data_IF_237635027615
#
_entry.id   IF_237635027615
#
_cell.length_a   1.000
_cell.length_b   1.000
_cell.length_c   1.000
_cell.angle_alpha   90.00
_cell.angle_beta   90.00
_cell.angle_gamma   90.00
#
_symmetry.space_group_name_H-M   'P 1'
#
loop_
_entity.id
_entity.type
_entity.pdbx_description
1 polymer ?
#
# COMPACT_ATOMS: atom_id res chain seq x y z
N UNK A 1 14.42 6.73 22.62
CA UNK A 1 13.01 6.89 22.27
C UNK A 1 12.84 5.68 22.02
N UNK A 2 12.45 4.45 22.21
CA UNK A 2 12.43 2.99 21.59
C UNK A 2 11.05 3.20 20.61
N UNK A 3 11.95 2.87 19.19
CA UNK A 3 11.11 3.17 17.96
C UNK A 3 9.84 1.36 18.26
N UNK A 4 8.94 2.14 18.65
CA UNK A 4 7.41 1.57 18.85
C UNK A 4 7.68 0.98 16.95
N UNK A 5 7.87 -0.36 16.52
CA UNK A 5 7.80 -0.74 15.72
C UNK A 5 6.17 -1.56 15.65
N UNK A 6 5.45 -1.04 15.26
CA UNK A 6 3.91 -1.85 15.36
C UNK A 6 3.66 -2.25 14.28
N UNK A 7 4.32 -2.31 13.44
CA UNK A 7 4.71 -4.32 12.68
C UNK A 7 4.49 -5.29 12.89
N UNK A 8 4.02 -6.02 12.24
CA UNK A 8 4.66 -7.39 12.29
C UNK A 8 6.13 -7.96 12.03
N UNK A 9 6.57 -8.91 12.96
CA UNK A 9 7.58 -9.42 12.21
C UNK A 9 7.75 -11.35 11.85
N UNK A 10 8.07 -10.77 10.97
CA UNK A 10 8.30 -12.17 9.82
C UNK A 10 9.66 -12.75 9.79
N UNK A 11 9.71 -13.63 10.85
CA UNK A 11 11.29 -14.91 10.54
C UNK A 11 11.11 -15.87 8.78
N UNK A 12 11.94 -15.88 8.46
CA UNK A 12 12.62 -16.46 7.80
C UNK A 12 14.27 -16.95 7.14
N UNK A 13 14.59 -18.19 6.88
CA UNK A 13 15.71 -18.54 6.69
C UNK A 13 16.11 -17.51 4.94
N UNK A 14 17.28 -16.86 4.74
CA UNK A 14 17.99 -16.63 3.79
C UNK A 14 17.96 -17.79 2.36
N UNK A 15 17.50 -17.43 1.15
CA UNK A 15 17.56 -18.50 0.31
C UNK A 15 18.54 -18.73 -0.04
N UNK A 16 19.85 -18.00 -0.07
CA UNK A 16 21.03 -18.48 -0.60
C UNK A 16 22.40 -18.85 0.72
N UNK A 17 22.14 -18.41 1.96
CA UNK A 17 23.05 -19.33 2.90
C UNK A 17 22.10 -20.09 3.99
N UNK A 18 21.02 -20.32 4.23
CA UNK A 18 20.46 -20.51 5.30
C UNK A 18 20.40 -20.07 6.47
N UNK A 19 21.11 -19.03 6.61
CA UNK A 19 20.79 -18.09 7.69
C UNK A 19 19.59 -17.19 8.08
N UNK A 20 19.01 -17.07 9.67
CA UNK A 20 17.64 -16.91 10.02
C UNK A 20 17.81 -15.02 9.80
N UNK A 21 16.47 -14.39 9.09
CA UNK A 21 16.66 -13.08 9.03
C UNK A 21 15.27 -12.50 9.24
N UNK A 22 15.25 -11.50 9.75
CA UNK A 22 14.10 -11.07 9.83
C UNK A 22 13.78 -9.18 9.02
N UNK A 23 12.20 -9.75 8.93
CA UNK A 23 11.44 -8.91 7.77
C UNK A 23 10.85 -8.12 8.92
N UNK A 24 10.17 -6.94 8.46
CA UNK A 24 8.74 -6.22 8.66
C UNK A 24 7.97 -7.04 7.48
N UNK A 25 6.73 -6.03 7.75
CA UNK A 25 5.32 -6.52 6.94
C UNK A 25 5.45 -5.96 5.67
N UNK A 26 6.31 -4.75 5.64
CA UNK A 26 6.20 -3.69 4.76
C UNK A 26 8.12 -4.06 3.79
N UNK A 27 8.76 -4.75 4.05
CA UNK A 27 9.80 -5.14 3.60
C UNK A 27 9.62 -5.58 2.07
N UNK A 28 10.28 -4.78 0.77
CA UNK A 28 10.43 -5.40 0.29
C UNK A 28 11.61 -6.36 -0.34
N UNK A 29 12.57 -5.64 0.28
CA UNK A 29 14.23 -5.95 -0.05
C UNK A 29 14.47 -6.20 1.76
N UNK A 30 15.31 -7.20 1.64
CA UNK A 30 16.15 -7.57 2.48
C UNK A 30 17.58 -7.40 2.24
N UNK A 31 18.39 -7.62 2.95
CA UNK A 31 19.62 -8.34 3.02
C UNK A 31 20.32 -8.90 4.18
N UNK A 32 20.89 -10.16 3.92
CA UNK A 32 21.82 -10.96 4.88
C UNK A 32 22.37 -10.62 5.36
N UNK A 33 22.40 -10.46 6.78
CA UNK A 33 23.46 -10.32 7.53
C UNK A 33 25.13 -10.75 7.45
N UNK A 34 24.85 -12.54 6.98
CA UNK A 34 25.90 -13.56 6.91
C UNK A 34 26.48 -13.06 5.61
N UNK A 35 25.86 -14.02 4.50
CA UNK A 35 26.30 -13.58 2.92
C UNK A 35 26.14 -12.72 2.12
N UNK A 36 25.72 -11.41 2.81
CA UNK A 36 25.51 -10.22 2.29
C UNK A 36 24.53 -9.73 0.77
N UNK A 37 24.22 -10.88 0.39
CA UNK A 37 23.43 -11.04 -0.74
C UNK A 37 22.15 -9.83 -0.40
N UNK A 38 21.55 -9.50 -1.19
CA UNK A 38 20.86 -8.52 -1.08
C UNK A 38 19.70 -8.55 -2.35
N UNK A 39 18.25 -9.19 -1.84
CA UNK A 39 16.77 -9.70 -1.91
C UNK A 39 15.79 -8.77 -2.57
N UNK A 40 14.98 -9.02 -3.34
CA UNK A 40 13.68 -8.34 -3.73
C UNK A 40 12.60 -9.86 -3.99
N UNK A 41 11.82 -9.41 -2.70
CA UNK A 41 10.64 -10.55 -2.55
C UNK A 41 9.31 -9.99 -3.23
N UNK A 42 9.32 -11.06 -4.14
CA UNK A 42 8.36 -10.76 -4.83
C UNK A 42 6.97 -12.30 -5.20
N UNK A 43 5.60 -11.88 -5.13
CA UNK A 43 4.81 -12.71 -5.01
C UNK A 43 3.79 -12.94 -6.28
N UNK A 44 3.40 -13.93 -6.35
CA UNK A 44 1.87 -14.02 -7.28
C UNK A 44 0.54 -13.99 -6.99
N UNK A 45 -0.04 -12.51 -6.26
CA UNK A 45 -0.98 -12.62 -5.20
C UNK A 45 -0.04 -12.01 -4.06
N UNK A 46 -1.14 -11.93 -2.57
CA UNK A 46 -0.37 -11.26 -1.54
C UNK A 46 -0.13 -12.49 -1.25
N UNK A 47 0.93 -11.70 -0.09
CA UNK A 47 2.16 -12.62 0.46
C UNK A 47 1.02 -13.69 1.73
N UNK A 48 1.29 -14.63 2.24
CA UNK A 48 0.93 -15.44 2.99
C UNK A 48 1.69 -15.95 4.14
N UNK A 49 1.32 -15.58 5.30
CA UNK A 49 1.93 -16.24 6.66
C UNK A 49 1.27 -17.12 6.91
N UNK A 50 1.99 -17.90 8.20
CA UNK A 50 1.37 -18.19 9.78
C UNK A 50 1.66 -17.90 10.67
N UNK A 51 0.79 -17.93 11.65
CA UNK A 51 1.22 -18.17 13.19
C UNK A 51 1.43 -19.37 13.81
N UNK A 52 2.80 -19.51 13.76
CA UNK A 52 3.84 -20.37 14.45
C UNK A 52 2.95 -21.03 16.12
N UNK A 53 1.90 -22.45 16.03
CA UNK A 53 2.02 -22.70 17.16
C UNK A 53 2.83 -22.81 18.26
N UNK A 54 2.50 -22.85 19.70
CA UNK A 54 3.60 -23.87 20.65
C UNK A 54 3.97 -24.59 20.34
N UNK A 55 5.56 -25.38 21.03
CA UNK A 55 5.96 -26.20 20.21
C UNK A 55 5.49 -27.54 21.30
N UNK A 56 4.87 -27.22 21.98
CA UNK A 56 4.47 -28.36 23.14
C UNK A 56 2.99 -28.56 23.27
N UNK A 57 2.13 -28.18 22.53
CA UNK A 57 0.65 -28.77 21.72
C UNK A 57 0.81 -30.00 20.96
N UNK A 58 0.29 -30.86 21.57
CA UNK A 58 0.36 -32.25 20.80
C UNK A 58 -1.18 -32.44 20.66
N UNK A 59 -2.11 -31.14 19.73
CA UNK A 59 -3.47 -31.05 19.26
C UNK A 59 -3.09 -30.95 17.83
N UNK A 60 -4.16 -31.72 16.82
CA UNK A 60 -4.34 -31.29 15.40
C UNK A 60 -4.41 -30.23 15.14
N UNK A 61 -3.84 -29.76 14.27
CA UNK A 61 -3.70 -27.89 14.23
C UNK A 61 -4.63 -27.58 13.31
N UNK A 62 -5.89 -26.55 13.52
CA UNK A 62 -6.64 -25.97 12.43
C UNK A 62 -6.11 -24.74 11.70
N UNK A 63 -5.98 -24.84 11.11
CA UNK A 63 -5.40 -23.13 10.53
C UNK A 63 -6.61 -22.10 9.81
N UNK A 64 -6.71 -21.10 10.46
CA UNK A 64 -8.04 -20.34 9.63
C UNK A 64 -7.47 -19.10 9.31
N UNK A 65 -8.06 -19.02 7.74
CA UNK A 65 -7.19 -17.89 7.03
C UNK A 65 -8.16 -16.50 7.47
N UNK A 66 -7.20 -15.28 7.96
CA UNK A 66 -7.86 -13.72 8.14
C UNK A 66 -6.92 -13.01 7.22
N UNK A 67 -7.94 -12.43 6.47
CA UNK A 67 -7.22 -11.08 5.51
C UNK A 67 -6.26 -9.81 6.89
N UNK A 68 -5.50 -9.51 6.64
CA UNK A 68 -4.45 -8.51 7.27
C UNK A 68 -4.58 -7.57 6.20
N UNK A 69 -5.03 -6.13 6.69
CA UNK A 69 -4.68 -5.26 6.04
C UNK A 69 -4.30 -3.80 7.28
N UNK A 70 -3.39 -3.08 6.34
CA UNK A 70 -2.88 -1.46 7.15
C UNK A 70 -2.87 -0.74 6.31
N UNK A 71 -2.84 0.22 5.87
CA UNK A 71 -3.40 1.10 4.96
C UNK A 71 -3.97 2.54 5.41
N UNK A 72 -4.40 3.57 4.09
CA UNK A 72 -5.16 4.66 4.44
C UNK A 72 -6.68 4.37 3.94
N UNK A 73 -7.42 3.99 4.33
CA UNK A 73 -9.12 4.31 3.39
C UNK A 73 -9.49 5.84 3.65
N UNK A 74 -10.01 6.25 2.46
CA UNK A 74 -10.66 7.23 1.72
C UNK A 74 -12.22 7.24 1.49
N UNK A 75 -13.18 7.57 2.03
CA UNK A 75 -14.22 7.06 2.58
C UNK A 75 -15.05 8.38 1.50
N UNK A 76 -15.74 7.64 0.63
CA UNK A 76 -16.80 9.20 -0.13
C UNK A 76 -18.09 9.49 0.52
N UNK A 77 -18.19 10.12 1.14
CA UNK A 77 -19.46 10.66 1.78
C UNK A 77 -20.04 11.83 1.13
N UNK A 78 -21.58 12.14 1.24
CA UNK A 78 -22.59 13.03 0.75
C UNK A 78 -21.98 14.66 1.13
N UNK A 79 -21.40 14.63 2.27
CA UNK A 79 -20.90 15.64 2.71
C UNK A 79 -19.14 15.48 2.52
N UNK A 80 -18.60 15.16 1.76
CA UNK A 80 -17.14 15.15 1.29
C UNK A 80 -16.57 14.30 1.73
N UNK A 81 -15.37 14.12 1.45
CA UNK A 81 -14.22 12.71 1.84
C UNK A 81 -13.88 12.64 3.35
N UNK A 82 -13.98 11.44 3.96
CA UNK A 82 -13.18 11.64 5.28
C UNK A 82 -12.25 10.18 4.92
N UNK A 83 -11.18 10.38 5.99
CA UNK A 83 -10.09 9.21 5.66
C UNK A 83 -9.78 8.69 6.82
N UNK A 84 -8.92 8.00 7.01
CA UNK A 84 -8.98 6.87 8.17
C UNK A 84 -7.77 6.02 8.10
N UNK A 85 -6.69 6.03 8.75
CA UNK A 85 -5.63 5.36 9.01
C UNK A 85 -6.33 3.63 9.38
N UNK A 86 -6.42 2.92 8.82
CA UNK A 86 -6.54 0.96 8.87
C UNK A 86 -5.67 0.61 9.49
N UNK A 87 -5.59 -0.48 10.29
CA UNK A 87 -4.57 -1.75 10.72
C UNK A 87 -5.44 -2.67 11.31
N UNK A 88 -5.84 -3.84 10.58
CA UNK A 88 -7.04 -4.72 11.25
C UNK A 88 -6.44 -6.14 10.52
N UNK A 89 -7.09 -6.94 11.03
CA UNK A 89 -7.31 -8.24 10.45
C UNK A 89 -9.20 -8.98 10.73
N UNK A 90 -9.12 -9.21 9.78
CA UNK A 90 -10.60 -10.07 9.51
C UNK A 90 -10.45 -11.44 8.84
N UNK A 91 -11.77 -12.70 9.70
CA UNK A 91 -11.78 -13.76 9.53
C UNK A 91 -12.14 -13.91 7.88
N UNK A 92 -11.36 -14.82 6.86
CA UNK A 92 -11.80 -15.00 5.50
C UNK A 92 -12.65 -16.28 4.91
N UNK A 93 -13.13 -16.91 6.34
CA UNK A 93 -13.99 -18.09 6.09
C UNK A 93 -15.42 -17.39 6.45
N UNK A 94 -16.22 -18.40 6.09
CA UNK A 94 -17.75 -17.91 5.96
C UNK A 94 -18.19 -18.69 7.07
N UNK A 95 -17.12 -18.96 8.36
CA UNK A 95 -17.63 -19.62 9.52
C UNK A 95 -17.74 -18.84 10.84
N UNK A 96 -19.03 -18.21 11.55
CA UNK A 96 -18.79 -17.65 12.80
C UNK A 96 -18.81 -18.22 13.77
N UNK A 97 -17.59 -19.35 14.03
CA UNK A 97 -17.38 -20.16 14.83
C UNK A 97 -15.70 -19.90 15.54
N UNK A 98 -15.08 -18.78 14.74
CA UNK A 98 -14.35 -18.10 14.91
C UNK A 98 -14.05 -16.39 14.87
N UNK A 99 -13.09 -16.22 16.00
CA UNK A 99 -12.79 -14.84 15.95
C UNK A 99 -13.27 -14.14 14.88
N UNK A 100 -13.61 -12.97 14.63
CA UNK A 100 -14.06 -11.68 13.63
C UNK A 100 -12.69 -11.10 13.59
N UNK A 101 -12.15 -10.91 14.06
CA UNK A 101 -10.09 -10.44 14.05
C UNK A 101 -9.34 -11.19 14.61
N UNK A 102 -8.17 -11.11 15.17
CA UNK A 102 -7.05 -11.56 15.46
C UNK A 102 -6.80 -10.79 16.67
N UNK A 103 -7.55 -9.50 16.37
CA UNK A 103 -7.13 -8.18 17.62
C UNK A 103 -6.05 -8.15 17.72
N UNK A 104 -5.10 -7.42 18.97
CA UNK A 104 -3.69 -6.85 19.25
C UNK A 104 -2.57 -8.34 19.59
N UNK A 105 -3.49 -8.90 19.76
CA UNK A 105 -2.30 -10.51 19.94
C UNK A 105 -1.29 -10.81 19.00
N UNK A 106 -1.46 -10.48 17.87
CA UNK A 106 -0.65 -10.50 17.16
C UNK A 106 0.76 -9.77 16.39
N UNK A 107 0.41 -8.39 17.30
CA UNK A 107 1.90 -7.54 17.16
C UNK A 107 2.56 -8.07 18.12
N UNK A 108 2.50 -8.93 18.91
CA UNK A 108 3.82 -9.84 19.54
C UNK A 108 4.34 -10.73 19.25
N UNK A 109 3.90 -11.49 17.84
CA UNK A 109 4.08 -12.85 17.59
C UNK A 109 4.87 -12.62 16.35
N UNK A 110 5.55 -13.63 16.12
CA UNK A 110 6.42 -13.71 15.42
C UNK A 110 5.94 -14.59 14.14
N UNK A 111 5.41 -13.88 12.70
CA UNK A 111 5.09 -14.60 11.58
C UNK A 111 6.11 -15.49 10.53
N UNK A 112 5.88 -16.61 10.22
CA UNK A 112 5.98 -17.30 9.15
C UNK A 112 5.45 -16.98 8.05
N UNK A 113 6.44 -17.19 6.72
CA UNK A 113 5.90 -17.51 5.26
C UNK A 113 5.29 -18.81 5.42
N UNK A 114 4.08 -19.35 4.65
CA UNK A 114 3.41 -20.31 4.48
C UNK A 114 4.07 -20.97 3.52
N UNK A 115 4.72 -22.24 4.12
CA UNK A 115 5.22 -23.32 3.45
C UNK A 115 3.92 -24.75 3.01
N UNK A 116 4.35 -25.53 2.31
CA UNK A 116 3.67 -26.20 1.42
C UNK A 116 3.92 -27.77 2.65
N UNK A 117 5.42 -27.77 3.27
CA UNK A 117 5.34 -28.75 4.31
C UNK A 117 5.09 -28.07 5.81
N UNK A 118 4.04 -27.37 6.10
CA UNK A 118 2.82 -27.12 7.37
C UNK A 118 2.30 -28.24 7.43
N UNK A 119 2.60 -28.98 7.98
CA UNK A 119 1.53 -29.56 9.01
C UNK A 119 0.77 -29.19 9.77
N UNK A 120 -0.94 -30.02 9.24
CA UNK A 120 -1.94 -29.37 9.16
C UNK A 120 -3.19 -29.12 8.67
N UNK A 121 -4.70 -29.20 9.28
CA UNK A 121 -5.44 -28.90 8.18
C UNK A 121 -5.47 -27.57 8.26
N UNK A 122 -6.03 -26.81 6.77
CA UNK A 122 -6.22 -25.51 6.63
C UNK A 122 -7.90 -24.89 5.81
N UNK A 123 -8.63 -23.92 6.54
CA UNK A 123 -10.25 -23.73 6.59
C UNK A 123 -9.53 -23.23 5.00
N UNK A 124 -10.74 -23.49 4.04
CA UNK A 124 -10.65 -22.66 3.00
C UNK A 124 -11.07 -21.37 3.26
N UNK A 125 -10.33 -20.50 2.11
CA UNK A 125 -10.62 -19.16 2.53
C UNK A 125 -11.99 -18.92 1.09
N UNK A 126 -13.02 -18.29 1.72
CA UNK A 126 -14.47 -18.08 1.18
C UNK A 126 -14.77 -16.67 0.66
N UNK A 127 -14.08 -15.61 1.74
CA UNK A 127 -14.19 -14.11 1.22
C UNK A 127 -13.19 -13.75 0.86
N UNK A 128 -13.72 -13.18 -0.23
CA UNK A 128 -12.49 -12.79 -1.19
C UNK A 128 -12.16 -11.13 -0.43
N UNK A 129 -10.72 -10.59 -0.40
CA UNK A 129 -10.47 -9.36 -0.34
C UNK A 129 -11.53 -8.27 -0.40
N UNK A 130 -11.99 -7.99 -1.36
CA UNK A 130 -12.80 -6.80 -1.78
C UNK A 130 -14.37 -6.81 -0.97
N UNK A 131 -14.47 -7.80 -0.54
CA UNK A 131 -15.41 -8.20 0.33
C UNK A 131 -15.25 -8.18 1.75
N UNK A 132 -14.19 -7.98 2.59
CA UNK A 132 -13.72 -7.59 3.67
C UNK A 132 -14.10 -6.37 3.70
N UNK A 133 -14.15 -4.92 3.02
CA UNK A 133 -14.67 -3.73 3.78
C UNK A 133 -15.64 -3.49 3.96
N UNK A 134 -16.36 -3.79 3.07
CA UNK A 134 -18.06 -4.03 3.27
C UNK A 134 -18.66 -4.77 4.18
N UNK A 135 -18.11 -5.81 4.78
CA UNK A 135 -18.13 -6.08 6.13
C UNK A 135 -17.73 -5.71 7.67
N UNK A 136 -16.51 -4.77 7.18
CA UNK A 136 -16.48 -4.10 8.13
C UNK A 136 -16.98 -2.91 8.59
N UNK A 137 -17.41 -2.15 7.54
CA UNK A 137 -18.47 -1.40 8.05
C UNK A 137 -19.69 -1.78 8.26
N UNK A 138 -20.12 -2.61 7.65
CA UNK A 138 -21.36 -3.25 8.67
C UNK A 138 -21.58 -3.62 10.25
N UNK A 139 -19.96 -4.44 10.33
CA UNK A 139 -20.34 -4.64 11.89
C UNK A 139 -19.84 -3.38 12.75
N UNK A 140 -19.28 -2.44 12.19
CA UNK A 140 -19.19 -0.57 12.76
C UNK A 140 -20.79 -0.06 13.00
N UNK A 141 -21.27 -0.05 11.96
CA UNK A 141 -22.86 0.30 11.84
C UNK A 141 -24.06 -0.64 12.61
N UNK A 142 -23.36 -1.91 13.04
CA UNK A 142 -24.64 -2.12 14.28
C UNK A 142 -24.00 -1.85 15.65
N UNK A 143 -22.87 -1.50 15.73
CA UNK A 143 -22.04 -0.94 16.89
C UNK A 143 -22.07 0.56 17.57
N UNK A 144 -22.18 1.13 16.07
CA UNK A 144 -22.55 2.11 16.59
C UNK A 144 -23.88 3.14 16.68
N UNK A 145 -24.51 3.36 17.80
CA UNK A 145 -25.97 3.55 17.95
C UNK A 145 -26.24 4.77 17.91
N UNK A 146 -25.49 5.47 16.97
CA UNK A 146 -25.89 6.78 15.95
C UNK A 146 -26.32 6.34 14.71
N UNK A 147 -27.69 6.53 13.92
CA UNK A 147 -27.75 6.05 13.00
C UNK A 147 -27.33 8.03 12.17
N UNK A 148 -25.94 7.77 11.86
CA UNK A 148 -25.44 8.63 10.95
C UNK A 148 -25.90 7.96 10.02
N UNK A 149 -26.71 7.80 8.91
CA UNK A 149 -27.09 7.21 7.47
C UNK A 149 -26.72 8.48 6.43
N UNK A 150 -24.81 8.43 6.69
CA UNK A 150 -23.81 8.95 5.83
C UNK A 150 -24.02 7.97 4.73
N UNK A 151 -24.79 7.60 3.88
CA UNK A 151 -23.92 6.29 2.54
C UNK A 151 -22.95 6.81 2.46
N UNK A 152 -22.37 5.92 2.51
CA UNK A 152 -20.50 5.87 1.90
C UNK A 152 -20.75 5.28 0.32
N UNK A 153 -20.50 6.14 -0.67
CA UNK A 153 -20.71 6.23 -2.08
C UNK A 153 -19.69 4.85 -2.35
N UNK A 154 -18.29 5.06 -2.08
CA UNK A 154 -17.23 4.23 -2.22
C UNK A 154 -15.88 4.59 -0.93
N UNK A 155 -15.05 3.49 -1.73
CA UNK A 155 -14.28 3.30 -0.34
C UNK A 155 -12.85 3.33 -1.18
N UNK A 156 -12.15 3.84 -1.06
CA UNK A 156 -10.43 3.86 -1.70
C UNK A 156 -9.21 3.58 -0.75
N UNK A 157 -8.58 2.37 -1.38
CA UNK A 157 -7.50 2.79 -0.27
C UNK A 157 -6.01 2.52 -0.89
N UNK A 158 -5.43 3.29 0.17
CA UNK A 158 -3.94 3.84 -0.49
C UNK A 158 -2.86 3.76 0.58
N UNK A 159 -1.59 3.40 0.03
CA UNK A 159 -0.48 2.85 1.33
C UNK A 159 -1.05 1.32 1.72
N UNK A 160 -1.65 0.36 0.79
CA UNK A 160 -1.80 -0.53 1.27
C UNK A 160 -0.26 -1.80 1.53
N UNK A 161 -0.66 -2.38 2.78
CA UNK A 161 -0.10 -3.60 3.02
C UNK A 161 -1.28 -4.52 2.89
N UNK A 162 -1.30 -5.60 2.39
CA UNK A 162 -2.40 -6.74 2.46
C UNK A 162 -1.70 -8.01 2.62
N UNK A 163 -2.07 -8.77 3.36
CA UNK A 163 -1.76 -9.92 3.56
C UNK A 163 -2.60 -11.37 4.27
N UNK A 164 -2.41 -12.46 3.82
CA UNK A 164 -3.57 -13.55 4.82
C UNK A 164 -2.52 -14.21 4.96
N UNK A 165 -3.21 -14.10 6.37
CA UNK A 165 -2.34 -14.85 7.07
C UNK A 165 -3.17 -15.85 8.33
N UNK A 166 -2.70 -17.24 8.39
CA UNK A 166 -3.39 -18.28 8.76
C UNK A 166 -3.27 -18.63 10.81
N UNK A 167 -4.22 -18.33 10.99
CA UNK A 167 -4.20 -18.13 12.64
C UNK A 167 -4.42 -19.99 13.39
N UNK A 168 -3.30 -20.51 14.30
CA UNK A 168 -3.51 -21.54 14.76
C UNK A 168 -4.56 -21.98 15.65
N UNK A 169 -5.83 -22.51 15.85
CA UNK A 169 -6.56 -23.12 16.45
C UNK A 169 -6.57 -24.25 16.73
N UNK A 170 -6.82 -25.34 17.64
CA UNK A 170 -7.66 -26.23 17.76
C UNK A 170 -8.38 -27.07 18.18
N UNK A 171 -9.44 -28.51 18.19
CA UNK A 171 -10.21 -28.60 18.85
C UNK A 171 -10.53 -29.76 19.78
N UNK A 172 -10.92 -29.26 20.72
CA UNK A 172 -11.39 -30.19 21.91
C UNK A 172 -12.67 -30.44 22.47
N UNK A 173 -13.07 -31.51 23.22
CA UNK A 173 -14.38 -31.25 23.21
C UNK A 173 -15.80 -30.60 22.88
N UNK A 174 -15.55 -30.70 21.74
CA UNK A 174 -16.64 -30.08 20.33
C UNK A 174 -16.35 -28.39 20.35
N UNK A 175 -15.64 -27.88 21.10
CA UNK A 175 -14.91 -26.33 21.28
C UNK A 175 -13.61 -25.90 20.24
N UNK A 176 -13.53 -24.74 19.43
CA UNK A 176 -12.14 -24.14 18.94
C UNK A 176 -11.50 -23.59 20.07
N UNK A 177 -10.51 -24.04 20.45
CA UNK A 177 -9.38 -23.18 21.24
C UNK A 177 -8.08 -22.73 19.90
N UNK A 178 -8.13 -20.84 20.82
CA UNK A 178 -6.92 -20.59 20.11
C UNK A 178 -5.85 -21.26 20.71
N UNK A 179 -4.50 -21.68 19.97
CA UNK A 179 -3.23 -22.61 20.04
C UNK A 179 -2.56 -21.50 20.51
N UNK A 180 -2.45 -20.70 20.14
CA UNK A 180 -1.56 -19.66 20.64
C UNK A 180 -1.64 -18.79 22.22
N UNK A 181 -3.28 -18.70 22.61
CA UNK A 181 -3.39 -18.39 24.04
C UNK A 181 -4.20 -19.57 24.83
N UNK A 182 -3.67 -20.54 24.16
CA UNK A 182 -4.46 -22.08 24.71
C UNK A 182 -5.71 -21.81 25.76
N UNK A 183 -6.69 -20.75 25.05
CA UNK A 183 -8.02 -20.55 25.47
C UNK A 183 -8.83 -20.43 24.58
N UNK A 184 -10.19 -21.27 25.61
CA UNK A 184 -11.41 -21.71 24.38
C UNK A 184 -12.00 -20.11 23.75
N UNK A 185 -12.23 -20.21 22.35
CA UNK A 185 -12.62 -19.02 21.90
C UNK A 185 -14.24 -19.13 21.76
N UNK A 186 -14.26 -17.39 22.68
CA UNK A 186 -15.78 -17.55 23.10
C UNK A 186 -16.93 -17.61 22.30
N UNK A 187 -18.40 -18.63 22.58
CA UNK A 187 -19.07 -18.69 21.47
C UNK A 187 -20.18 -17.72 21.08
N UNK A 188 -20.11 -17.35 19.95
CA UNK A 188 -20.71 -16.21 19.72
C UNK A 188 -22.66 -16.54 19.48
N UNK A 189 -22.96 -17.96 19.68
CA UNK A 189 -24.08 -18.48 19.42
C UNK A 189 -24.23 -20.03 19.43
N UNK A 190 -25.23 -20.51 19.73
CA UNK A 190 -25.51 -22.37 20.10
C UNK A 190 -25.47 -22.47 18.29
N UNK A 191 -24.31 -22.97 17.77
CA UNK A 191 -24.58 -23.47 16.34
C UNK A 191 -24.04 -24.94 16.02
N UNK A 192 -24.45 -25.81 15.95
CA UNK A 192 -24.70 -27.04 15.82
C UNK A 192 -23.15 -27.05 14.86
N UNK A 193 -21.70 -27.72 15.29
CA UNK A 193 -21.09 -27.70 14.31
C UNK A 193 -21.05 -28.06 13.14
N UNK A 194 -20.82 -27.63 11.94
CA UNK A 194 -21.35 -28.27 10.81
C UNK A 194 -19.92 -29.69 10.34
N UNK A 195 -21.05 -30.67 9.88
CA UNK A 195 -20.92 -31.76 9.87
C UNK A 195 -19.32 -31.88 9.17
N UNK A 196 -19.03 -31.25 8.41
CA UNK A 196 -17.81 -31.08 7.27
C UNK A 196 -16.98 -29.47 7.74
N UNK A 197 -16.45 -29.20 7.71
CA UNK A 197 -15.35 -27.98 7.64
C UNK A 197 -14.75 -27.85 6.27
N UNK A 198 -14.70 -26.75 5.01
CA UNK A 198 -14.30 -27.01 4.09
C UNK A 198 -13.19 -26.66 4.46
N UNK A 199 -11.86 -27.90 4.12
CA UNK A 199 -10.29 -27.89 4.00
C UNK A 199 -10.08 -27.09 2.12
N UNK A 200 -8.83 -26.71 2.61
CA UNK A 200 -8.17 -26.42 1.27
C UNK A 200 -6.63 -26.81 1.51
N UNK A 201 -6.29 -27.96 0.48
CA UNK A 201 -4.91 -27.87 0.32
C UNK A 201 -4.04 -26.68 -0.21
N UNK A 202 -2.87 -26.46 0.27
CA UNK A 202 -1.93 -25.17 0.36
C UNK A 202 -1.06 -25.68 -1.26
N UNK A 203 -1.81 -25.18 -1.83
CA UNK A 203 -0.79 -24.79 -3.36
C UNK A 203 0.36 -24.07 -2.84
N UNK A 204 1.65 -24.80 -3.76
CA UNK A 204 2.80 -23.89 -3.86
C UNK A 204 2.48 -22.24 -3.84
N UNK A 205 2.73 -21.68 -3.06
CA UNK A 205 2.95 -20.17 -3.28
C UNK A 205 4.00 -19.89 -3.49
N UNK A 206 4.32 -19.40 -5.08
CA UNK A 206 5.01 -19.07 -5.85
C UNK A 206 6.04 -17.19 -5.33
N UNK A 207 6.34 -17.26 -4.07
CA UNK A 207 7.22 -16.30 -3.44
C UNK A 207 8.26 -16.52 -4.15
N UNK A 208 8.76 -15.61 -4.45
CA UNK A 208 10.44 -15.84 -5.35
C UNK A 208 11.11 -14.71 -4.51
N UNK A 209 12.51 -14.99 -4.65
CA UNK A 209 13.73 -13.64 -4.50
C UNK A 209 14.32 -13.49 -5.49
N UNK A 210 14.32 -12.48 -5.74
CA UNK A 210 14.88 -11.46 -7.11
C UNK A 210 16.47 -11.29 -6.55
N UNK A 211 17.47 -11.46 -6.68
CA UNK A 211 18.84 -10.40 -6.93
C UNK A 211 18.89 -9.14 -7.27
N UNK A 212 18.91 -8.44 -6.33
CA UNK A 212 18.93 -6.57 -6.67
C UNK A 212 19.90 -6.16 -7.82
N UNK A 213 20.04 -7.12 -8.55
CA UNK A 213 21.01 -6.55 -10.11
C UNK A 213 19.94 -6.12 -11.31
N UNK A 214 21.15 -5.19 -11.53
CA UNK A 214 20.54 -4.60 -12.48
C UNK A 214 19.82 -5.49 -13.99
N UNK A 215 19.34 -5.67 -14.67
CA UNK A 215 19.05 -6.54 -15.96
C UNK A 215 20.10 -5.80 -17.41
N UNK A 216 19.88 -4.38 -17.28
CA UNK A 216 20.82 -3.89 -17.92
C UNK A 216 21.77 -3.95 -18.37
N UNK A 217 22.72 -3.74 -17.23
CA UNK A 217 24.44 -3.64 -16.59
C UNK A 217 25.01 -4.09 -15.54
N UNK A 218 23.94 -4.95 -15.06
CA UNK A 218 24.75 -6.18 -14.13
C UNK A 218 24.54 -5.61 -12.68
N UNK A 219 24.91 -3.99 -12.86
CA UNK A 219 25.34 -3.68 -11.15
C UNK A 219 24.14 -3.53 -10.35
N UNK A 220 24.63 -3.12 -8.86
CA UNK A 220 23.57 -3.11 -8.31
C UNK A 220 22.76 -2.02 -8.06
N UNK A 221 21.24 -2.66 -7.71
CA UNK A 221 20.09 -1.73 -7.69
C UNK A 221 19.94 -1.15 -6.39
N UNK A 222 19.82 0.31 -6.37
CA UNK A 222 19.54 0.92 -5.24
C UNK A 222 18.32 1.17 -4.45
N UNK A 223 18.18 1.30 -3.22
CA UNK A 223 16.74 1.53 -2.92
C UNK A 223 16.29 0.82 -1.20
N UNK A 224 15.36 1.33 -0.56
CA UNK A 224 15.20 1.35 0.75
C UNK A 224 14.92 -0.12 1.26
N UNK A 225 14.39 -0.67 2.50
CA UNK A 225 13.31 -1.82 2.34
C UNK A 225 12.61 -1.94 1.80
N UNK A 226 11.58 -0.42 1.80
CA UNK A 226 10.27 -0.50 1.78
C UNK A 226 9.64 -0.04 0.03
N UNK A 227 10.96 -0.18 -0.48
CA UNK A 227 11.29 0.41 -2.09
C UNK A 227 10.89 -0.45 -3.10
N UNK A 228 9.04 -0.15 -3.42
CA UNK A 228 8.80 -0.67 -4.98
C UNK A 228 9.31 -0.03 -6.01
N UNK A 229 10.54 0.67 -5.97
CA UNK A 229 10.89 1.05 -7.29
C UNK A 229 12.49 1.24 -6.83
N UNK A 230 13.35 0.73 -7.82
CA UNK A 230 14.77 0.79 -7.88
C UNK A 230 15.57 1.43 -9.05
N UNK A 231 16.86 1.80 -8.33
CA UNK A 231 17.65 2.67 -9.23
C UNK A 231 18.54 2.47 -9.50
N UNK A 232 19.02 2.34 -10.65
CA UNK A 232 20.75 1.72 -10.66
C UNK A 232 21.56 2.65 -11.27
N UNK A 233 22.24 3.11 -9.88
CA UNK A 233 23.46 4.24 -10.34
C UNK A 233 24.47 4.06 -11.31
N UNK A 234 24.33 3.18 -12.11
CA UNK A 234 25.70 2.92 -13.01
C UNK A 234 25.10 3.13 -14.40
N UNK A 235 24.04 2.85 -14.80
CA UNK A 235 23.37 3.35 -16.41
C UNK A 235 22.38 3.96 -15.96
N UNK A 236 22.47 4.21 -14.92
CA UNK A 236 20.69 5.71 -15.20
C UNK A 236 19.44 5.40 -15.06
N UNK A 237 19.69 4.22 -14.84
CA UNK A 237 18.09 3.75 -15.43
C UNK A 237 16.93 3.64 -13.47
N UNK A 238 15.31 3.31 -13.92
CA UNK A 238 14.84 2.89 -12.82
C UNK A 238 13.98 1.63 -13.15
N UNK A 239 13.86 0.84 -12.33
CA UNK A 239 13.31 -0.45 -12.08
C UNK A 239 12.12 -0.53 -11.40
N UNK A 240 11.35 -1.48 -11.21
CA UNK A 240 10.16 -1.89 -11.11
C UNK A 240 10.33 -3.72 -11.03
N UNK A 241 10.09 -4.03 -9.73
CA UNK A 241 10.18 -6.02 -9.19
C UNK A 241 8.60 -5.88 -10.05
N UNK A 242 8.52 -6.71 -10.58
CA UNK A 242 7.20 -8.04 -11.39
C UNK A 242 7.56 -9.27 -11.27
N UNK A 243 6.72 -9.81 -11.56
CA UNK A 243 6.44 -11.64 -11.18
C UNK A 243 8.02 -12.32 -12.29
N UNK A 244 8.14 -11.50 -13.16
CA UNK A 244 8.81 -12.10 -14.05
C UNK A 244 10.15 -11.63 -14.76
N UNK A 245 10.45 -10.57 -13.23
CA UNK A 245 11.93 -10.00 -13.10
C UNK A 245 11.66 -8.47 -12.87
N UNK A 246 12.77 -7.86 -13.00
CA UNK A 246 12.47 -6.25 -13.06
C UNK A 246 12.64 -5.83 -14.39
N UNK A 247 11.18 -4.92 -14.39
CA UNK A 247 10.82 -4.12 -15.55
C UNK A 247 11.32 -2.80 -15.87
N UNK A 248 11.90 -2.17 -16.66
CA UNK A 248 12.60 -0.56 -16.54
C UNK A 248 11.05 0.19 -16.15
N UNK A 249 11.37 1.08 -15.84
CA UNK A 249 10.30 2.54 -15.52
C UNK A 249 10.51 3.39 -16.30
N UNK A 250 9.59 4.52 -16.88
CA UNK A 250 9.96 5.84 -17.77
C UNK A 250 9.93 6.74 -16.73
N UNK A 251 11.16 7.37 -16.18
CA UNK A 251 11.09 8.43 -15.15
C UNK A 251 11.85 9.98 -15.90
N UNK A 252 11.16 11.08 -15.25
CA UNK A 252 11.78 12.27 -15.30
C UNK A 252 12.31 12.79 -13.90
N UNK A 253 13.58 13.65 -14.17
CA UNK A 253 14.09 14.41 -13.07
C UNK A 253 13.80 15.87 -13.63
N UNK A 254 13.11 17.05 -13.08
CA UNK A 254 13.30 18.02 -12.75
C UNK A 254 14.79 18.61 -12.54
N UNK A 255 15.51 19.25 -13.30
CA UNK A 255 16.49 20.13 -12.66
C UNK A 255 16.50 21.33 -12.15
N UNK A 256 17.00 21.79 -10.93
CA UNK A 256 17.75 22.81 -10.96
C UNK A 256 19.25 23.21 -9.90
N UNK A 257 20.04 24.44 -10.32
CA UNK A 257 21.08 24.46 -9.78
C UNK A 257 21.50 25.06 -8.72
N UNK A 258 21.54 24.17 -7.43
CA UNK A 258 20.91 24.03 -5.86
C UNK A 258 22.06 23.21 -5.50
N UNK A 259 22.66 23.52 -4.29
CA UNK A 259 23.21 22.48 -3.29
C UNK A 259 22.07 22.40 -2.68
N UNK A 260 22.02 20.77 -1.55
CA UNK A 260 21.64 20.98 -1.05
C UNK A 260 20.14 20.15 -0.86
N UNK A 261 20.31 19.11 -2.04
CA UNK A 261 18.51 18.86 -2.83
C UNK A 261 18.66 17.54 -2.40
N UNK A 262 16.96 17.11 -2.00
CA UNK A 262 16.44 15.80 -2.15
C UNK A 262 15.61 15.70 -3.35
N UNK A 263 15.80 14.52 -4.07
CA UNK A 263 14.96 14.04 -5.02
C UNK A 263 13.53 13.61 -4.63
N UNK A 264 12.51 14.10 -4.39
CA UNK A 264 11.37 13.50 -4.15
C UNK A 264 10.54 12.77 -5.15
N UNK A 265 9.97 11.48 -5.15
CA UNK A 265 8.99 10.93 -6.13
C UNK A 265 7.84 10.94 -6.05
N UNK A 266 7.16 11.04 -7.63
CA UNK A 266 5.71 11.54 -7.73
C UNK A 266 5.53 11.01 -9.29
N UNK A 267 4.02 10.24 -9.10
CA UNK A 267 3.50 9.65 -10.10
C UNK A 267 2.98 10.72 -10.84
N UNK A 268 3.58 11.01 -12.11
CA UNK A 268 2.70 11.75 -12.89
C UNK A 268 1.50 11.38 -14.21
N UNK A 269 0.39 11.27 -13.77
CA UNK A 269 -0.84 10.20 -14.90
C UNK A 269 -1.23 11.13 -15.57
N UNK A 270 -1.27 11.24 -17.23
CA UNK A 270 -1.76 11.25 -17.99
C UNK A 270 -3.48 10.49 -17.80
N UNK A 271 -4.75 11.15 -17.73
CA UNK A 271 -5.68 10.34 -17.90
C UNK A 271 -6.90 11.23 -19.13
N UNK A 272 -8.07 10.42 -19.52
CA UNK A 272 -9.07 11.18 -19.44
C UNK A 272 -10.11 10.43 -19.31
N UNK A 273 -10.85 11.56 -18.52
CA UNK A 273 -12.35 10.79 -17.64
C UNK A 273 -13.75 11.52 -18.42
N UNK A 274 -13.84 10.55 -19.80
CA UNK A 274 -15.17 11.05 -20.41
C UNK A 274 -16.04 11.25 -19.67
N UNK A 275 -16.52 10.49 -18.39
CA UNK A 275 -18.08 11.03 -17.82
C UNK A 275 -18.03 12.50 -17.48
N UNK A 276 -16.45 12.95 -17.19
CA UNK A 276 -16.70 14.37 -16.73
C UNK A 276 -16.21 16.04 -17.75
N UNK A 277 -16.12 14.39 -18.94
CA UNK A 277 -15.41 15.68 -20.34
C UNK A 277 -13.76 16.48 -19.77
N UNK A 278 -13.11 15.26 -19.58
CA UNK A 278 -11.84 16.12 -18.67
C UNK A 278 -10.76 15.50 -19.00
N UNK A 279 -9.87 16.51 -20.02
CA UNK A 279 -9.28 15.69 -20.82
C UNK A 279 -7.76 16.66 -20.52
N UNK A 280 -8.14 18.21 -20.61
CA UNK A 280 -7.43 19.33 -20.60
C UNK A 280 -7.32 19.81 -18.93
N UNK A 281 -6.13 20.85 -18.95
CA UNK A 281 -6.32 21.69 -17.95
C UNK A 281 -7.89 22.68 -17.96
N UNK A 282 -7.53 23.05 -19.49
CA UNK A 282 -9.14 23.77 -19.27
C UNK A 282 -10.02 23.46 -18.60
N UNK A 283 -10.61 22.25 -18.87
CA UNK A 283 -11.75 21.00 -18.43
C UNK A 283 -11.53 21.08 -16.84
N UNK A 284 -9.95 21.14 -16.22
CA UNK A 284 -10.03 20.95 -14.78
C UNK A 284 -10.37 22.15 -14.33
N UNK A 285 -9.82 23.38 -14.76
CA UNK A 285 -10.47 24.90 -14.20
C UNK A 285 -11.71 25.12 -14.29
N UNK A 286 -12.38 24.09 -15.23
CA UNK A 286 -13.87 24.87 -15.22
C UNK A 286 -14.50 23.55 -13.78
N UNK A 287 -14.44 22.37 -13.93
CA UNK A 287 -14.85 21.72 -12.82
C UNK A 287 -14.21 22.06 -11.14
N UNK A 288 -12.78 22.89 -11.31
CA UNK A 288 -12.48 23.11 -9.96
C UNK A 288 -12.76 24.84 -9.89
N UNK A 289 -13.39 25.67 -10.63
CA UNK A 289 -13.29 27.15 -10.33
C UNK A 289 -12.17 27.56 -10.38
N UNK A 290 -11.27 27.40 -10.73
CA UNK A 290 -9.73 28.06 -11.12
C UNK A 290 -10.06 29.29 -12.02
N UNK A 291 -9.40 30.30 -11.23
CA UNK A 291 -9.36 31.29 -12.52
C UNK A 291 -8.34 31.50 -13.63
N UNK A 292 -8.85 31.09 -14.43
CA UNK A 292 -7.77 31.05 -16.21
C UNK A 292 -7.03 31.84 -15.96
N UNK A 293 -5.76 31.71 -15.30
CA UNK A 293 -4.59 31.81 -16.36
C UNK A 293 -4.22 32.57 -17.28
N UNK A 294 -3.98 33.74 -17.60
CA UNK A 294 -3.70 34.84 -18.28
C UNK A 294 -2.81 34.05 -19.47
N UNK A 295 -2.08 32.96 -19.53
CA UNK A 295 -1.62 32.39 -20.50
C UNK A 295 -2.42 31.48 -21.31
N UNK A 296 -3.07 32.02 -21.96
CA UNK A 296 -4.22 30.67 -22.80
C UNK A 296 -3.35 29.28 -23.36
N UNK A 297 -2.20 29.34 -23.34
CA UNK A 297 -1.15 28.07 -23.91
C UNK A 297 -1.75 26.62 -23.44
N UNK A 298 -1.71 27.58 -21.81
CA UNK A 298 -2.13 26.05 -20.73
C UNK A 298 -3.38 25.40 -21.26
N UNK A 299 -4.50 26.43 -21.77
CA UNK A 299 -5.69 25.75 -21.53
C UNK A 299 -5.92 24.22 -22.63
N UNK A 300 -4.69 24.35 -23.56
CA UNK A 300 -5.09 23.03 -25.13
C UNK A 300 -4.00 22.09 -24.49
N UNK A 301 -3.37 22.05 -23.29
CA UNK A 301 -2.11 21.17 -22.61
C UNK A 301 -2.86 20.16 -21.98
N UNK A 302 -2.56 18.97 -22.04
CA UNK A 302 -2.66 17.69 -21.52
C UNK A 302 -3.30 17.81 -19.67
N UNK A 303 -4.48 16.92 -19.62
CA UNK A 303 -4.36 17.03 -17.98
C UNK A 303 -3.50 15.84 -17.52
N UNK A 304 -2.74 16.44 -16.45
CA UNK A 304 -1.90 15.46 -15.91
C UNK A 304 -2.53 15.31 -13.93
N UNK A 305 -2.90 14.10 -13.24
CA UNK A 305 -3.07 14.02 -12.03
C UNK A 305 -1.75 13.75 -11.77
N UNK A 306 -0.97 14.06 -10.35
CA UNK A 306 -0.14 13.45 -9.93
C UNK A 306 -0.29 13.68 -8.56
N UNK A 307 0.27 12.47 -7.41
CA UNK A 307 0.11 11.55 -6.69
C UNK A 307 1.46 11.09 -5.90
N UNK A 308 2.02 11.42 -4.52
CA UNK A 308 3.05 10.84 -4.01
C UNK A 308 3.58 9.70 -4.57
N UNK A 309 4.55 9.56 -4.91
CA UNK A 309 5.11 8.07 -4.97
C UNK A 309 5.69 7.89 -3.62
N UNK A 310 5.20 7.98 -2.47
CA UNK A 310 5.69 7.61 -1.01
C UNK A 310 4.24 7.99 -0.11
N UNK A 311 4.54 6.70 0.86
CA UNK A 311 3.80 6.37 1.99
C UNK A 311 3.43 7.50 3.20
N UNK A 312 2.82 8.18 2.66
CA UNK A 312 2.83 9.76 3.95
C UNK A 312 1.13 10.25 4.38
N UNK A 313 1.74 10.48 5.41
CA UNK A 313 -0.28 10.57 6.28
C UNK A 313 -1.48 11.44 5.57
N UNK A 314 -2.81 11.03 5.05
CA UNK A 314 -3.75 11.24 4.47
C UNK A 314 -3.74 12.56 4.32
N UNK A 315 -3.65 13.73 5.10
CA UNK A 315 -3.84 15.10 4.94
C UNK A 315 -2.31 15.84 3.88
N UNK A 316 -1.36 15.10 4.07
CA UNK A 316 -0.40 15.44 3.36
C UNK A 316 -0.55 14.64 1.86
N UNK A 317 -0.98 13.61 1.66
CA UNK A 317 -1.13 12.53 0.65
C UNK A 317 -2.07 13.71 -0.36
N UNK A 318 -3.21 14.31 0.39
CA UNK A 318 -4.09 14.64 -0.41
C UNK A 318 -3.90 15.98 -0.80
N UNK A 319 -3.29 16.66 0.05
CA UNK A 319 -2.60 18.55 -0.08
C UNK A 319 -1.21 18.28 -1.27
N UNK A 320 -0.87 17.17 -1.24
CA UNK A 320 0.46 17.27 -2.52
C UNK A 320 -0.12 16.74 -3.62
N UNK A 321 -1.09 15.86 -3.88
CA UNK A 321 -1.70 15.00 -5.02
C UNK A 321 -3.11 16.61 -5.57
N UNK A 322 -3.40 17.20 -4.43
CA UNK A 322 -4.40 18.46 -4.98
C UNK A 322 -3.23 19.60 -5.31
N UNK A 323 -2.47 19.89 -5.18
CA UNK A 323 -1.09 21.19 -5.67
C UNK A 323 -0.58 21.02 -7.04
N UNK A 324 -0.10 19.84 -6.79
CA UNK A 324 0.21 19.32 -7.98
C UNK A 324 -0.06 19.16 -9.22
N UNK A 325 -1.10 18.66 -8.81
CA UNK A 325 -2.10 18.71 -10.06
C UNK A 325 -3.29 19.57 -10.48
N UNK A 326 -3.30 20.47 -9.76
CA UNK A 326 -3.67 22.27 -10.20
C UNK A 326 -2.83 23.13 -10.78
N UNK A 327 -1.29 23.23 -10.05
CA UNK A 327 -0.06 23.92 -10.48
C UNK A 327 1.11 22.91 -10.20
N UNK A 328 0.88 22.45 -11.51
CA UNK A 328 2.46 21.28 -11.81
C UNK A 328 3.66 22.29 -11.60
N UNK A 329 4.70 21.63 -11.48
CA UNK A 329 5.90 22.19 -11.35
C UNK A 329 6.36 22.33 -12.80
N UNK A 330 6.66 23.92 -13.40
CA UNK A 330 7.34 24.06 -14.38
C UNK A 330 8.61 24.30 -14.50
N UNK A 331 9.63 23.17 -15.77
CA UNK A 331 10.75 23.59 -15.54
C UNK A 331 11.44 22.30 -16.62
N UNK A 332 12.56 22.26 -16.96
CA UNK A 332 13.43 21.41 -17.56
C UNK A 332 13.48 20.35 -17.08
N UNK A 333 12.98 19.40 -17.89
CA UNK A 333 13.20 17.49 -17.41
C UNK A 333 14.25 17.35 -18.06
N UNK A 334 14.88 16.32 -17.77
CA UNK A 334 15.68 15.48 -17.99
C UNK A 334 15.55 13.87 -18.20
N UNK A 335 15.53 13.06 -19.19
CA UNK A 335 15.14 11.55 -19.28
C UNK A 335 16.35 10.80 -19.36
N UNK A 336 17.46 11.14 -19.61
CA UNK A 336 18.82 10.70 -19.04
C UNK A 336 19.71 11.68 -18.26
N UNK A 337 19.29 11.84 -16.97
CA UNK A 337 19.83 12.86 -15.58
C UNK A 337 20.85 11.46 -14.95
N UNK A 338 22.40 12.00 -14.86
CA UNK A 338 23.77 11.60 -14.05
C UNK A 338 22.66 11.96 -12.59
N UNK A 339 22.53 10.18 -12.55
CA UNK A 339 21.80 9.68 -11.24
C UNK A 339 22.41 9.81 -9.97
N UNK A 340 24.28 9.28 -10.88
CA UNK A 340 25.23 8.98 -9.58
C UNK A 340 25.33 9.37 -8.11
N UNK A 341 25.07 10.94 -8.35
CA UNK A 341 25.34 11.62 -6.66
C UNK A 341 24.42 12.49 -6.35
N UNK A 342 23.01 12.21 -6.67
CA UNK A 342 22.00 12.50 -6.19
C UNK A 342 21.41 11.81 -5.00
N UNK A 343 20.50 12.25 -3.99
CA UNK A 343 20.31 11.96 -3.17
C UNK A 343 18.66 12.00 -3.45
N UNK A 344 17.69 10.84 -3.54
CA UNK A 344 16.92 10.01 -3.85
C UNK A 344 16.49 9.78 -2.88
N UNK A 345 14.53 10.59 -2.41
CA UNK A 345 13.85 9.68 -1.47
C UNK A 345 13.04 8.20 -2.49
N UNK A 346 13.30 7.42 -1.34
CA UNK A 346 12.48 6.03 -1.73
C UNK A 346 10.99 6.10 -2.23
N UNK A 347 10.83 5.71 -3.36
CA UNK A 347 9.71 5.32 -4.27
C UNK A 347 8.81 4.11 -3.17
N UNK A 348 8.12 4.22 -2.24
CA UNK A 348 7.37 3.41 -1.42
C UNK A 348 5.64 3.06 -2.19
N UNK A 349 5.20 4.05 -2.61
CA UNK A 349 3.50 3.75 -2.92
C UNK A 349 3.96 3.52 -4.78
N UNK A 350 3.24 2.01 -5.52
CA UNK A 350 2.86 1.80 -6.79
C UNK A 350 2.15 2.67 -7.69
N UNK A 351 2.43 2.48 -8.52
CA UNK A 351 1.53 3.11 -9.58
C UNK A 351 0.29 3.08 -9.79
N UNK A 352 -0.10 1.66 -9.16
CA UNK A 352 -1.33 1.15 -9.21
C UNK A 352 -2.27 1.98 -8.23
N UNK A 353 -1.69 2.16 -7.12
CA UNK A 353 -2.28 2.93 -6.06
C UNK A 353 -2.58 3.98 -6.33
N UNK A 354 -1.33 4.86 -6.67
CA UNK A 354 -1.61 6.07 -7.19
C UNK A 354 -2.67 6.45 -8.61
N UNK A 355 -2.62 5.76 -9.23
CA UNK A 355 -3.99 5.06 -10.22
C UNK A 355 -5.43 5.69 -9.55
N UNK A 356 -5.61 4.82 -8.85
CA UNK A 356 -6.60 4.34 -7.84
C UNK A 356 -6.98 6.29 -6.99
N UNK A 357 -6.01 6.85 -6.50
CA UNK A 357 -5.96 8.07 -5.91
C UNK A 357 -6.71 9.28 -6.79
N UNK A 358 -6.66 9.10 -8.14
CA UNK A 358 -7.35 9.95 -8.97
C UNK A 358 -8.68 10.30 -8.85
N UNK A 359 -9.24 9.26 -8.40
CA UNK A 359 -10.92 9.66 -7.69
C UNK A 359 -10.26 10.42 -6.32
N UNK A 360 -9.45 10.13 -5.28
CA UNK A 360 -9.58 10.83 -4.20
C UNK A 360 -9.28 12.37 -4.45
N UNK A 361 -8.24 12.92 -5.03
CA UNK A 361 -7.73 14.19 -5.64
C UNK A 361 -8.57 14.86 -6.31
N UNK A 362 -9.55 13.68 -7.20
CA UNK A 362 -10.81 14.71 -8.10
C UNK A 362 -11.83 15.43 -6.73
N UNK A 363 -12.45 14.12 -6.25
CA UNK A 363 -13.25 14.81 -4.62
C UNK A 363 -12.60 16.01 -4.03
N UNK A 364 -11.08 16.31 -4.26
CA UNK A 364 -10.95 17.15 -3.11
C UNK A 364 -10.49 18.68 -4.21
N UNK A 365 -10.67 18.57 -5.54
CA UNK A 365 -10.28 19.27 -6.54
C UNK A 365 -11.87 20.14 -6.93
N UNK A 366 -12.76 19.16 -6.97
CA UNK A 366 -14.00 19.98 -7.34
C UNK A 366 -14.37 20.73 -6.56
N UNK A 367 -15.20 21.56 -7.24
CA UNK A 367 -16.24 22.28 -6.27
C UNK A 367 -17.59 22.47 -6.08
N UNK A 368 -18.47 21.55 -7.11
CA UNK A 368 -19.46 20.90 -6.44
C UNK A 368 -19.36 19.66 -6.13
N UNK A 369 -19.23 19.44 -4.90
CA UNK A 369 -18.85 18.17 -4.43
C UNK A 369 -20.39 17.35 -4.45
N UNK A 370 -21.44 17.88 -3.89
CA UNK A 370 -22.95 17.27 -4.27
C UNK A 370 -23.59 16.52 -5.56
N UNK A 371 -22.62 17.35 -6.70
CA UNK A 371 -23.22 16.62 -8.31
C UNK A 371 -21.90 15.33 -8.39
N UNK A 372 -20.98 15.89 -7.82
CA UNK A 372 -19.67 14.97 -8.30
C UNK A 372 -19.58 13.89 -7.55
N UNK A 373 -19.53 13.66 -6.33
CA UNK A 373 -18.78 12.79 -5.56
C UNK A 373 -19.84 11.70 -5.47
N UNK A 374 -21.55 11.66 -5.91
CA UNK A 374 -22.08 10.72 -5.84
C UNK A 374 -21.80 9.51 -7.39
N UNK A 375 -21.29 10.06 -8.07
CA UNK A 375 -20.73 9.81 -9.55
C UNK A 375 -19.28 9.11 -9.71
N UNK A 376 -18.59 9.24 -8.30
CA UNK A 376 -17.28 9.00 -8.67
C UNK A 376 -16.70 7.62 -8.43
N UNK A 377 -17.87 7.04 -7.92
CA UNK A 377 -17.79 5.60 -7.82
C UNK A 377 -18.01 4.75 -9.37
N UNK A 378 -18.50 5.17 -10.31
CA UNK A 378 -19.02 4.61 -11.57
C UNK A 378 -17.92 4.83 -12.56
N UNK A 379 -17.26 6.18 -12.45
CA UNK A 379 -16.34 7.22 -12.96
C UNK A 379 -15.34 6.11 -13.78
N UNK A 380 -15.31 5.68 -14.87
CA UNK A 380 -14.15 5.40 -15.72
C UNK A 380 -12.80 5.57 -15.56
N UNK A 381 -11.73 5.55 -15.42
CA UNK A 381 -10.35 6.61 -15.10
C UNK A 381 -9.82 5.94 -17.09
N UNK A 382 -9.40 6.27 -18.04
CA UNK A 382 -8.96 6.12 -18.58
C UNK A 382 -7.39 6.05 -18.98
N UNK A 383 -6.45 5.50 -18.67
CA UNK A 383 -5.18 5.97 -18.15
C UNK A 383 -3.97 6.36 -19.25
N UNK A 384 -4.02 6.95 -19.74
CA UNK A 384 -2.83 7.05 -20.95
C UNK A 384 -1.63 6.91 -20.86
N UNK A 385 -0.72 7.32 -19.91
CA UNK A 385 0.40 7.33 -19.73
C UNK A 385 0.45 7.77 -17.95
N UNK A 386 1.55 7.05 -17.59
CA UNK A 386 2.30 7.58 -16.77
C UNK A 386 3.91 7.41 -16.30
N UNK A 387 4.38 8.39 -15.83
CA UNK A 387 6.18 8.32 -15.47
C UNK A 387 6.45 8.89 -14.01
N UNK A 388 7.22 8.17 -13.84
CA UNK A 388 7.81 8.79 -12.38
C UNK A 388 8.85 10.07 -12.35
N UNK A 389 8.19 11.04 -11.96
CA UNK A 389 8.97 11.96 -11.57
C UNK A 389 9.40 12.30 -10.56
N UNK A 390 10.95 12.66 -10.41
CA UNK A 390 11.52 13.57 -9.21
C UNK A 390 11.76 14.58 -9.23
N UNK A 391 11.31 15.24 -8.33
CA UNK A 391 10.92 16.75 -7.92
C UNK A 391 12.27 17.22 -7.18
N UNK A 392 12.99 17.97 -6.92
CA UNK A 392 13.91 18.77 -6.43
C UNK A 392 12.99 19.28 -5.30
N UNK A 393 13.91 19.07 -3.77
CA UNK A 393 13.63 19.79 -2.60
C UNK A 393 14.67 20.37 -1.81
N UNK A 394 14.60 21.47 -1.71
CA UNK A 394 15.49 21.75 -0.80
C UNK A 394 15.80 21.49 0.57
N UNK A 395 16.71 20.57 1.16
CA UNK A 395 16.76 20.05 2.29
C UNK A 395 16.99 21.68 3.97
N UNK A 396 16.29 21.69 4.25
CA UNK A 396 16.31 22.60 5.90
C UNK A 396 16.18 21.52 7.57
N UNK A 397 16.60 22.19 7.80
CA UNK A 397 16.78 21.70 9.70
C UNK A 397 15.68 20.33 9.96
N UNK A 398 14.05 21.26 9.74
CA UNK A 398 13.18 20.49 10.28
C UNK A 398 11.86 19.72 8.84
N UNK A 399 12.43 20.62 7.91
CA UNK A 399 11.48 20.36 6.33
C UNK A 399 12.45 20.30 5.31
N UNK A 400 11.42 19.54 4.20
CA UNK A 400 12.43 20.20 2.98
C UNK A 400 11.06 20.78 2.14
N UNK A 401 11.80 21.61 1.35
CA UNK A 401 11.11 22.89 1.06
C UNK A 401 11.17 22.80 -0.93
N UNK A 402 9.87 22.99 -1.25
CA UNK A 402 10.34 22.92 -2.76
C UNK A 402 9.28 24.79 -3.27
N UNK A 403 10.73 25.23 -3.63
CA UNK A 403 10.25 27.06 -3.62
C UNK A 403 9.11 27.12 -4.56
N UNK A 404 9.40 26.95 -5.80
CA UNK A 404 8.08 27.35 -6.69
C UNK A 404 6.85 26.94 -6.85
N UNK A 405 6.71 25.87 -5.91
CA UNK A 405 5.73 25.63 -6.06
C UNK A 405 4.80 26.04 -4.21
N UNK A 406 5.81 27.02 -3.74
CA UNK A 406 5.33 27.47 -2.34
C UNK A 406 4.59 26.46 -1.12
N UNK A 407 5.27 25.21 -1.39
CA UNK A 407 5.36 24.23 -0.11
C UNK A 407 6.30 23.43 0.56
N UNK A 408 6.04 22.76 1.60
CA UNK A 408 7.33 22.83 2.89
C UNK A 408 6.39 21.02 3.01
N UNK A 409 7.63 20.33 3.70
CA UNK A 409 7.03 18.82 4.14
C UNK A 409 8.17 18.67 5.02
N UNK A 410 7.59 18.75 6.73
CA UNK A 410 7.96 18.39 7.84
C UNK A 410 8.87 16.60 7.31
N UNK A 411 10.13 17.06 7.80
CA UNK A 411 10.83 15.16 7.63
C UNK A 411 10.42 14.76 9.05
N UNK A 412 9.75 14.72 9.89
CA UNK A 412 8.82 13.90 11.18
C UNK A 412 7.45 13.66 10.18
N UNK A 413 7.05 13.92 9.25
CA UNK A 413 6.06 13.64 8.58
C UNK A 413 6.45 12.52 7.28
N UNK A 414 7.27 12.37 6.81
CA UNK A 414 8.28 12.09 6.21
C UNK A 414 8.77 10.05 6.61
N UNK A 415 9.24 10.56 7.97
CA UNK A 415 9.49 9.37 9.04
C UNK A 415 8.03 8.63 9.44
N UNK A 416 7.09 9.59 9.97
CA UNK A 416 5.63 8.70 10.20
C UNK A 416 5.23 8.16 8.93
N UNK A 417 5.47 8.69 7.71
CA UNK A 417 4.65 7.88 6.86
C UNK A 417 5.45 6.39 6.01
N UNK A 418 6.21 6.16 7.03
CA UNK A 418 6.83 4.78 6.92
C UNK A 418 6.53 3.67 7.52
N UNK A 419 5.83 4.62 8.78
CA UNK A 419 5.25 3.55 9.61
C UNK A 419 3.46 3.21 9.59
N UNK A 420 3.15 4.02 8.47
CA UNK A 420 1.78 3.56 8.02
C UNK A 420 1.79 2.80 6.97
#
# INVERSE_FOLDING_TARGET
MKNLNSGWTIEELCPQCGAPITLQEQDHIFSCNFCKVRLYIISSGFLRYYIPPPKELNEDIIYAPYWRFKGISFNYLKQGLKHRIMDTSLLATGHDLLPTSLGFRTQTQKLKFLSPELKGKFLKQKIPFNHIFSKIEQTKTRLSKKKESSSVFEQTFIGETTSLIYAPFYLKNYKFYDAVLNSPVPEKSKINMPKSVPLETIKRFNRSFLSTLCPHCGWDLYGEKESCILICRNCNSVWKASSSGFKKVKFEIFLIPKDNIIYVPFWKIQTNIADLNLQTYADLARIANIPKAANNNRDKEKLYFWAPAFKVAPNLFLRLSKQLTISPLMGKTTNEPEISEKYFFPATLPSTEAIESIKVTLSQIVINKKKICPILPNIKIDVQKYILCYLPFTIRANEIIQYHMRFSINKNALKIGKTL
#
